data_IF_531094642331
#
_entry.id   IF_531094642331
#
_cell.length_a   1.000
_cell.length_b   1.000
_cell.length_c   1.000
_cell.angle_alpha   90.00
_cell.angle_beta   90.00
_cell.angle_gamma   90.00
#
_symmetry.space_group_name_H-M   'P 1'
#
loop_
_entity.id
_entity.type
_entity.pdbx_description
1 polymer ?
#
# COMPACT_ATOMS: atom_id res chain seq x y z
N UNK A 1 -1.24 9.25 -24.56
CA UNK A 1 -1.42 8.39 -23.35
C UNK A 1 -0.37 8.13 -22.23
N UNK A 2 0.74 7.64 -22.93
CA UNK A 2 1.76 7.28 -22.22
C UNK A 2 2.92 8.34 -21.93
N UNK A 3 2.99 9.60 -22.82
CA UNK A 3 3.53 10.52 -22.47
C UNK A 3 4.18 10.90 -21.02
N UNK A 4 3.26 11.16 -19.67
CA UNK A 4 3.82 11.32 -18.52
C UNK A 4 4.35 10.02 -18.38
N UNK A 5 4.19 8.56 -18.39
CA UNK A 5 5.05 7.61 -17.99
C UNK A 5 6.26 7.52 -18.52
N UNK A 6 6.45 8.00 -19.75
CA UNK A 6 7.76 8.09 -20.54
C UNK A 6 8.69 9.10 -19.96
N UNK A 7 8.03 10.36 -19.61
CA UNK A 7 9.16 11.01 -18.44
C UNK A 7 9.02 11.38 -17.74
N UNK A 8 8.53 10.16 -16.94
CA UNK A 8 8.38 9.82 -15.52
C UNK A 8 9.99 8.83 -15.67
N UNK A 9 9.88 7.48 -16.36
CA UNK A 9 11.18 7.05 -16.70
C UNK A 9 12.39 7.39 -17.11
N UNK A 10 12.18 8.41 -17.52
CA UNK A 10 12.98 9.00 -17.87
C UNK A 10 14.01 10.09 -16.83
N UNK A 11 13.78 10.04 -15.90
CA UNK A 11 13.96 11.02 -14.74
C UNK A 11 15.12 10.03 -14.38
N UNK A 12 16.37 10.67 -14.11
CA UNK A 12 17.19 9.82 -13.14
C UNK A 12 17.32 9.53 -11.61
N UNK A 13 17.51 7.52 -11.77
CA UNK A 13 17.51 7.12 -10.47
C UNK A 13 15.71 6.72 -10.77
N UNK A 14 14.55 6.82 -11.14
CA UNK A 14 13.09 6.20 -11.56
C UNK A 14 13.44 4.89 -11.81
N UNK A 15 14.08 4.38 -12.78
CA UNK A 15 13.81 3.31 -13.44
C UNK A 15 14.80 2.32 -12.37
N UNK A 16 15.65 2.47 -11.96
CA UNK A 16 16.50 2.11 -10.74
C UNK A 16 15.40 1.58 -9.49
N UNK A 17 14.45 2.77 -8.93
CA UNK A 17 13.40 2.67 -7.87
C UNK A 17 12.54 1.89 -8.26
N UNK A 18 11.72 1.90 -9.20
CA UNK A 18 10.91 1.08 -9.83
C UNK A 18 11.58 -0.43 -9.60
N UNK A 19 12.50 -0.92 -10.51
CA UNK A 19 12.57 -2.30 -10.54
C UNK A 19 13.01 -2.73 -8.89
N UNK A 20 13.99 -2.16 -7.88
CA UNK A 20 13.83 -2.30 -7.04
C UNK A 20 12.71 -2.18 -6.34
N UNK A 21 11.72 -1.49 -6.60
CA UNK A 21 10.54 -1.91 -6.02
C UNK A 21 9.95 -3.07 -5.86
N UNK A 22 9.66 -3.22 -7.31
CA UNK A 22 9.28 -4.51 -7.96
C UNK A 22 9.79 -5.57 -6.99
N UNK A 23 10.97 -6.05 -7.23
CA UNK A 23 11.64 -6.84 -6.70
C UNK A 23 11.36 -6.76 -5.00
N UNK A 24 11.45 -5.79 -4.02
CA UNK A 24 10.67 -6.23 -2.72
C UNK A 24 9.31 -6.67 -2.50
N UNK A 25 8.51 -5.96 -3.71
CA UNK A 25 6.95 -5.85 -3.70
C UNK A 25 6.15 -7.19 -3.93
N UNK A 26 6.83 -7.83 -4.52
CA UNK A 26 6.90 -9.47 -5.31
C UNK A 26 7.35 -10.52 -4.08
N UNK A 27 8.04 -10.56 -3.59
CA UNK A 27 8.28 -11.01 -2.26
C UNK A 27 7.36 -10.87 -1.64
N UNK A 28 6.47 -9.93 -0.77
CA UNK A 28 5.71 -10.10 0.02
C UNK A 28 4.12 -11.05 0.13
N UNK A 29 3.71 -10.58 -0.76
CA UNK A 29 2.62 -11.84 -1.35
C UNK A 29 2.75 -12.93 -1.52
N UNK A 30 4.56 -13.47 -2.25
CA UNK A 30 4.88 -14.40 -2.16
C UNK A 30 5.48 -15.57 -0.86
N UNK A 31 5.63 -14.62 0.11
CA UNK A 31 6.26 -14.96 1.48
C UNK A 31 4.88 -15.16 2.13
N UNK A 32 3.81 -14.29 2.07
CA UNK A 32 2.64 -14.68 2.76
C UNK A 32 2.04 -16.51 2.24
N UNK A 33 1.89 -16.26 1.24
CA UNK A 33 1.65 -18.00 0.55
C UNK A 33 2.10 -18.73 1.06
N UNK A 34 3.79 -18.88 0.86
CA UNK A 34 4.92 -19.66 1.02
C UNK A 34 5.06 -19.91 2.50
N UNK A 35 4.60 -18.71 3.41
CA UNK A 35 4.75 -19.00 4.75
C UNK A 35 3.99 -20.25 6.08
N UNK A 36 2.31 -19.55 4.84
CA UNK A 36 1.35 -20.80 5.16
C UNK A 36 1.57 -22.15 4.96
N UNK A 37 1.92 -21.97 3.87
CA UNK A 37 2.30 -23.65 2.91
C UNK A 37 3.42 -24.50 4.47
N UNK A 38 4.66 -23.76 4.17
CA UNK A 38 5.89 -24.19 4.82
C UNK A 38 5.33 -24.45 6.36
N UNK A 39 4.70 -23.17 7.03
CA UNK A 39 3.43 -23.70 8.30
C UNK A 39 2.72 -25.01 8.69
N UNK A 40 1.98 -25.23 7.42
CA UNK A 40 0.73 -26.14 7.46
C UNK A 40 2.05 -27.47 7.40
N UNK A 41 2.76 -27.56 6.62
CA UNK A 41 3.50 -29.03 6.43
C UNK A 41 4.72 -29.33 7.51
N UNK A 42 4.60 -28.25 8.33
CA UNK A 42 5.83 -27.84 9.90
C UNK A 42 5.17 -28.85 10.74
N UNK A 43 4.04 -27.51 11.17
CA UNK A 43 2.93 -27.61 12.03
C UNK A 43 1.36 -28.98 11.99
N UNK A 44 1.65 -29.93 11.15
CA UNK A 44 0.38 -30.64 10.31
C UNK A 44 -0.89 -30.01 10.96
N UNK A 45 -0.99 -28.41 10.99
CA UNK A 45 -2.54 -27.86 11.25
C UNK A 45 -2.51 -26.27 10.84
N UNK A 46 -3.85 -26.25 10.12
CA UNK A 46 -4.39 -24.95 9.44
C UNK A 46 -4.53 -23.91 10.44
N UNK A 47 -4.84 -24.20 11.93
CA UNK A 47 -5.01 -23.52 12.77
C UNK A 47 -3.69 -22.63 13.38
N UNK A 48 -3.07 -23.51 13.80
CA UNK A 48 -1.62 -23.19 14.00
C UNK A 48 -0.95 -22.34 12.96
N UNK A 49 -0.90 -22.84 11.89
CA UNK A 49 -0.39 -21.78 10.25
C UNK A 49 -1.02 -20.88 10.30
N UNK A 50 -2.55 -20.39 10.82
CA UNK A 50 -3.18 -19.80 10.56
C UNK A 50 -2.59 -18.51 11.76
N UNK A 51 -2.22 -18.96 13.13
CA UNK A 51 -1.12 -18.34 14.28
C UNK A 51 0.04 -17.93 14.15
N UNK A 52 0.88 -18.42 12.95
CA UNK A 52 1.98 -17.98 12.34
C UNK A 52 1.84 -16.64 11.33
N UNK A 53 1.09 -17.03 10.65
CA UNK A 53 0.85 -15.45 9.57
C UNK A 53 -0.09 -14.17 10.46
N UNK A 54 -0.55 -14.45 11.46
CA UNK A 54 -1.19 -13.94 12.07
C UNK A 54 -0.48 -13.21 13.24
N UNK A 55 0.67 -13.55 13.35
CA UNK A 55 1.57 -13.40 14.33
C UNK A 55 2.32 -12.14 13.55
N UNK A 56 2.94 -12.63 12.39
CA UNK A 56 3.67 -12.24 11.15
C UNK A 56 3.09 -10.86 11.09
N UNK A 57 1.64 -10.79 10.44
CA UNK A 57 1.03 -9.79 10.71
C UNK A 57 0.46 -8.66 10.98
N UNK A 58 0.00 -8.65 12.53
CA UNK A 58 0.21 -8.21 13.49
C UNK A 58 1.16 -7.30 13.83
N UNK A 59 2.71 -8.27 14.06
CA UNK A 59 4.12 -7.47 14.19
C UNK A 59 4.32 -6.32 12.90
N UNK A 60 4.13 -6.58 12.13
CA UNK A 60 4.53 -6.17 10.62
C UNK A 60 3.66 -4.70 11.00
N UNK A 61 2.51 -4.89 10.83
CA UNK A 61 1.40 -3.57 10.87
C UNK A 61 1.85 -2.52 12.66
N UNK A 62 2.17 -3.20 13.40
CA UNK A 62 2.21 -2.51 14.67
C UNK A 62 3.46 -1.98 14.69
N UNK A 63 4.29 -2.65 13.92
CA UNK A 63 6.24 -1.72 13.92
C UNK A 63 6.32 -0.89 12.71
N UNK A 64 5.44 -1.12 11.67
CA UNK A 64 5.38 -0.56 10.56
C UNK A 64 6.09 1.55 10.65
N UNK A 65 4.83 1.66 11.66
CA UNK A 65 5.02 3.39 12.03
C UNK A 65 6.72 3.59 12.29
N UNK A 66 7.31 2.55 12.95
CA UNK A 66 8.42 3.03 14.17
C UNK A 66 9.40 2.66 12.68
N UNK A 67 9.57 2.08 11.79
CA UNK A 67 10.36 1.58 10.63
C UNK A 67 10.82 3.07 9.68
N UNK A 68 9.22 3.19 9.56
CA UNK A 68 9.25 5.10 8.75
C UNK A 68 9.55 6.33 9.87
N UNK A 69 9.41 6.26 11.07
CA UNK A 69 9.60 7.29 12.37
C UNK A 69 11.55 7.21 12.06
N UNK A 70 12.29 6.19 12.03
CA UNK A 70 13.49 5.85 12.03
C UNK A 70 14.12 6.21 10.67
N UNK A 71 13.50 6.06 10.01
CA UNK A 71 13.90 6.29 8.29
C UNK A 71 13.72 7.74 8.38
N UNK A 72 13.28 8.20 9.07
CA UNK A 72 12.89 10.29 9.04
C UNK A 72 13.94 10.71 10.04
N UNK A 73 14.03 10.09 11.05
CA UNK A 73 15.18 10.85 12.16
C UNK A 73 16.83 10.77 11.66
N UNK A 74 16.79 9.05 11.25
CA UNK A 74 18.46 8.82 11.02
C UNK A 74 18.72 9.12 9.60
N UNK A 75 17.96 9.22 8.38
CA UNK A 75 17.71 8.89 7.22
C UNK A 75 17.40 7.39 6.20
N UNK A 76 16.88 7.84 5.40
CA UNK A 76 16.45 6.15 4.78
C UNK A 76 17.56 5.29 4.78
N UNK A 77 18.92 5.61 4.56
CA UNK A 77 20.07 4.33 4.47
C UNK A 77 20.30 4.04 5.05
N UNK A 78 20.67 4.28 6.25
CA UNK A 78 20.56 3.55 7.87
C UNK A 78 19.62 3.07 8.38
N UNK A 79 18.56 3.74 8.62
CA UNK A 79 17.70 3.05 8.58
C UNK A 79 17.24 1.60 7.81
N UNK A 80 17.40 1.78 6.70
CA UNK A 80 17.19 0.46 5.42
C UNK A 80 18.42 -0.91 6.27
N UNK A 81 19.80 -0.12 6.06
CA UNK A 81 20.76 -0.90 6.56
C UNK A 81 20.78 -1.45 7.91
N UNK A 82 20.03 -0.76 8.81
CA UNK A 82 19.71 -1.85 9.99
C UNK A 82 18.53 -2.90 9.66
N UNK A 83 17.32 -2.70 9.42
CA UNK A 83 16.56 -3.78 8.99
C UNK A 83 16.73 -4.60 7.72
N UNK A 84 17.97 -4.58 7.16
CA UNK A 84 18.39 -5.59 6.64
C UNK A 84 19.36 -6.39 7.37
N UNK A 85 19.81 -6.04 8.08
CA UNK A 85 20.53 -6.89 8.68
C UNK A 85 19.58 -7.74 9.49
N UNK A 86 18.41 -6.68 10.77
CA UNK A 86 17.48 -7.62 11.66
C UNK A 86 17.06 -8.54 11.19
N UNK A 87 16.36 -8.01 9.43
CA UNK A 87 15.78 -8.90 8.83
C UNK A 87 16.42 -10.23 8.16
N UNK A 88 17.25 -9.96 8.03
CA UNK A 88 18.08 -11.13 7.43
C UNK A 88 18.51 -12.50 8.92
N UNK A 89 18.86 -11.91 10.11
CA UNK A 89 18.52 -12.43 10.83
C UNK A 89 17.15 -12.89 11.29
N UNK A 90 16.02 -12.59 11.21
CA UNK A 90 15.14 -12.99 11.46
C UNK A 90 14.71 -14.46 10.61
N UNK A 91 14.82 -13.70 9.01
CA UNK A 91 14.78 -14.97 8.17
C UNK A 91 15.63 -16.00 8.35
N UNK A 92 16.81 -16.17 8.95
CA UNK A 92 17.62 -17.35 9.33
C UNK A 92 16.88 -18.19 10.14
N UNK A 93 16.64 -17.16 11.78
CA UNK A 93 15.93 -17.64 12.35
C UNK A 93 14.59 -18.63 12.14
N UNK A 94 13.72 -18.14 11.60
CA UNK A 94 12.42 -18.40 11.02
C UNK A 94 12.88 -19.75 10.13
N UNK A 95 14.01 -20.19 9.28
CA UNK A 95 14.56 -21.15 8.63
C UNK A 95 14.86 -21.95 9.77
N UNK A 96 15.61 -21.75 10.24
CA UNK A 96 16.35 -22.76 11.56
C UNK A 96 15.43 -23.08 12.88
N UNK A 97 14.11 -22.21 12.71
CA UNK A 97 13.38 -22.70 13.91
C UNK A 97 12.98 -24.06 14.18
N UNK A 98 12.85 -24.53 15.24
CA UNK A 98 11.88 -25.80 15.48
C UNK A 98 10.84 -25.09 15.60
N UNK A 99 9.74 -26.37 15.02
CA UNK A 99 7.98 -26.25 14.99
C UNK A 99 7.98 -25.28 16.48
N UNK A 100 7.92 -25.21 17.49
CA UNK A 100 7.67 -25.11 18.61
C UNK A 100 8.07 -23.16 19.09
N UNK A 101 9.07 -22.73 17.81
CA UNK A 101 9.58 -21.30 17.82
C UNK A 101 8.70 -20.45 16.94
N UNK A 102 8.23 -21.40 15.74
CA UNK A 102 7.87 -20.91 14.30
C UNK A 102 6.94 -19.46 14.45
N UNK A 103 6.00 -19.74 15.42
CA UNK A 103 5.20 -18.41 15.94
C UNK A 103 6.34 -17.23 16.37
N UNK A 104 7.21 -17.46 17.36
CA UNK A 104 7.63 -15.97 17.55
C UNK A 104 8.52 -15.74 16.95
N UNK A 105 9.68 -16.99 15.43
CA UNK A 105 10.14 -16.46 14.62
C UNK A 105 9.47 -15.59 13.58
N UNK A 106 8.41 -15.88 12.89
CA UNK A 106 7.39 -15.26 12.56
C UNK A 106 7.38 -13.42 13.11
N UNK A 107 6.79 -13.97 14.17
CA UNK A 107 6.73 -12.19 14.56
C UNK A 107 7.86 -11.24 14.59
N UNK A 108 8.80 -12.04 14.62
CA UNK A 108 9.99 -11.57 15.00
C UNK A 108 10.48 -10.77 13.32
N UNK A 109 10.00 -11.65 12.53
CA UNK A 109 9.77 -11.42 10.95
C UNK A 109 9.35 -10.42 11.12
N UNK A 110 8.42 -10.07 10.99
CA UNK A 110 7.22 -9.01 10.65
C UNK A 110 7.89 -8.03 11.48
N UNK A 111 8.04 -7.98 12.97
CA UNK A 111 8.63 -6.77 13.28
C UNK A 111 9.62 -6.02 12.66
N UNK A 112 10.63 -7.20 12.07
CA UNK A 112 11.62 -6.35 11.48
C UNK A 112 11.71 -6.05 9.49
N UNK A 113 10.97 -6.00 9.07
CA UNK A 113 10.19 -6.26 8.02
C UNK A 113 10.90 -4.32 7.47
N UNK A 114 11.46 -4.39 6.53
CA UNK A 114 11.80 -3.22 5.98
C UNK A 114 11.04 -2.29 5.36
N UNK A 115 10.89 -1.04 5.96
CA UNK A 115 9.60 -0.27 5.78
C UNK A 115 9.90 0.43 3.92
N UNK A 116 10.15 -0.33 3.25
CA UNK A 116 10.46 -0.25 1.85
C UNK A 116 9.63 0.87 0.96
N UNK A 117 8.25 0.50 0.94
CA UNK A 117 7.24 0.78 0.45
C UNK A 117 7.16 2.47 0.74
N UNK A 118 6.83 2.62 2.38
CA UNK A 118 7.20 3.99 2.98
C UNK A 118 8.56 4.68 2.50
N UNK A 119 9.48 4.11 2.17
CA UNK A 119 10.67 5.27 1.97
C UNK A 119 10.47 5.20 0.59
N UNK A 120 10.22 3.98 -0.71
CA UNK A 120 9.81 4.82 -1.84
C UNK A 120 8.51 6.17 -2.31
N UNK A 121 7.69 5.35 -1.53
CA UNK A 121 6.95 6.95 -1.42
C UNK A 121 7.13 8.63 -0.73
N UNK A 122 7.67 7.97 0.39
CA UNK A 122 8.74 9.24 0.78
C UNK A 122 9.68 9.99 -0.52
N UNK A 123 9.94 8.97 -0.87
CA UNK A 123 11.43 9.30 -1.41
C UNK A 123 10.87 10.03 -3.18
N UNK A 124 9.23 9.98 -3.96
CA UNK A 124 8.88 10.82 -5.07
C UNK A 124 8.90 11.90 -4.86
N UNK A 125 8.50 12.63 -4.08
CA UNK A 125 8.47 14.12 -4.33
C UNK A 125 9.50 15.07 -4.43
N UNK A 126 10.88 13.97 -3.97
CA UNK A 126 12.67 14.47 -4.37
C UNK A 126 12.65 14.40 -5.75
N UNK A 127 12.47 13.22 -6.35
CA UNK A 127 12.46 12.83 -7.30
C UNK A 127 11.88 13.15 -8.66
N UNK A 128 10.95 13.84 -8.75
CA UNK A 128 9.87 14.55 -9.41
C UNK A 128 9.28 15.18 -9.76
N UNK A 129 8.94 16.34 -10.38
CA UNK A 129 8.92 17.36 -10.34
C UNK A 129 6.80 17.07 -9.54
N UNK A 130 6.01 18.24 -8.82
CA UNK A 130 5.29 18.15 -8.33
C UNK A 130 3.60 18.06 -9.75
N UNK A 131 3.86 18.12 -10.63
CA UNK A 131 2.81 17.75 -11.60
C UNK A 131 2.89 16.50 -12.25
N UNK A 132 4.14 15.60 -11.34
CA UNK A 132 4.35 14.04 -12.06
C UNK A 132 3.92 13.05 -10.99
N UNK A 133 3.64 13.74 -9.71
CA UNK A 133 3.46 12.88 -8.42
C UNK A 133 2.39 11.56 -9.03
N UNK A 134 1.31 12.01 -9.32
CA UNK A 134 0.19 11.15 -9.53
C UNK A 134 0.43 10.22 -10.47
N UNK A 135 1.19 10.49 -11.23
CA UNK A 135 1.96 9.64 -12.12
C UNK A 135 2.93 8.46 -11.71
N UNK A 136 3.61 9.10 -10.48
CA UNK A 136 4.56 8.43 -9.92
C UNK A 136 4.02 7.43 -9.24
N UNK A 137 2.99 8.07 -8.29
CA UNK A 137 1.92 7.07 -7.34
C UNK A 137 1.10 6.16 -8.35
N UNK A 138 0.77 6.15 -9.53
CA UNK A 138 -0.14 5.53 -10.14
C UNK A 138 0.58 4.43 -10.66
N UNK A 139 1.92 4.46 -10.86
CA UNK A 139 3.02 3.36 -11.05
C UNK A 139 3.32 2.73 -9.91
N UNK A 140 3.57 3.21 -8.58
CA UNK A 140 3.73 2.51 -7.72
C UNK A 140 2.68 1.58 -7.10
N UNK A 141 1.12 2.07 -7.17
CA UNK A 141 0.08 1.62 -7.10
C UNK A 141 -0.13 -0.14 -8.06
N UNK A 142 0.48 0.39 -9.45
CA UNK A 142 0.50 -0.30 -10.16
C UNK A 142 1.72 -1.70 -9.99
N UNK A 143 2.34 -1.30 -9.81
CA UNK A 143 3.54 -2.08 -9.32
C UNK A 143 3.05 -3.37 -8.07
N UNK A 144 2.41 -2.18 -7.13
CA UNK A 144 1.78 -3.29 -6.18
C UNK A 144 0.50 -4.16 -6.50
N UNK A 145 -0.48 -3.44 -7.73
CA UNK A 145 -1.39 -4.75 -7.71
C UNK A 145 -0.53 -5.75 -9.05
N UNK A 146 0.37 -5.49 -9.51
CA UNK A 146 0.97 -6.38 -10.51
C UNK A 146 1.45 -7.45 -9.51
N UNK A 147 2.07 -6.93 -8.74
CA UNK A 147 2.94 -7.93 -7.20
C UNK A 147 1.26 -9.03 -6.38
N UNK A 148 0.58 -8.05 -6.66
CA UNK A 148 -0.19 -9.19 -5.78
C UNK A 148 -1.36 -9.89 -6.75
N UNK A 149 -1.10 -9.91 -8.08
CA UNK A 149 -1.50 -10.93 -9.07
C UNK A 149 -0.32 -11.97 -9.71
N UNK A 150 0.71 -11.68 -9.50
CA UNK A 150 1.80 -12.41 -9.73
C UNK A 150 2.68 -13.03 -8.18
N UNK A 151 2.33 -12.85 -7.14
CA UNK A 151 2.84 -13.50 -5.99
C UNK A 151 1.95 -15.05 -5.81
N UNK A 152 1.07 -14.65 -5.72
CA UNK A 152 0.11 -15.98 -5.86
C UNK A 152 0.48 -17.24 -6.38
N UNK A 153 0.53 -16.77 -7.94
CA UNK A 153 0.96 -17.59 -9.50
C UNK A 153 2.37 -18.19 -9.38
N UNK A 154 3.33 -17.57 -8.59
CA UNK A 154 4.95 -17.59 -8.11
C UNK A 154 4.78 -18.78 -7.28
N UNK A 155 3.99 -18.88 -6.25
CA UNK A 155 3.98 -19.89 -5.03
C UNK A 155 3.94 -21.45 -5.73
N UNK A 156 2.95 -21.75 -6.30
CA UNK A 156 2.22 -23.03 -6.94
C UNK A 156 3.52 -23.68 -8.37
N UNK A 157 4.05 -22.39 -8.80
CA UNK A 157 5.10 -22.56 -9.76
C UNK A 157 6.36 -23.37 -9.50
N UNK A 158 6.57 -22.23 -8.20
CA UNK A 158 7.90 -22.33 -7.55
C UNK A 158 8.22 -23.46 -6.77
N UNK A 159 6.92 -23.89 -6.06
CA UNK A 159 6.68 -25.42 -5.41
C UNK A 159 6.39 -26.76 -5.75
N UNK A 160 6.80 -26.37 -7.67
CA UNK A 160 6.86 -27.78 -8.24
C UNK A 160 8.32 -28.29 -8.50
N UNK A 161 9.71 -27.17 -8.01
CA UNK A 161 10.85 -26.97 -8.50
C UNK A 161 11.79 -27.39 -6.90
N UNK A 162 11.14 -26.71 -5.67
CA UNK A 162 11.43 -26.62 -4.50
C UNK A 162 10.67 -26.55 -3.32
N UNK A 163 10.70 -27.08 -2.07
CA UNK A 163 10.18 -27.43 -0.99
C UNK A 163 9.66 -26.05 -0.55
N UNK A 164 8.42 -25.80 -0.03
CA UNK A 164 7.55 -25.33 0.63
C UNK A 164 8.95 -24.20 1.51
N UNK A 165 9.36 -24.52 2.20
CA UNK A 165 10.40 -23.61 2.81
C UNK A 165 11.74 -23.24 2.02
N UNK A 166 11.31 -23.56 1.04
CA UNK A 166 12.64 -22.90 -0.16
C UNK A 166 12.38 -22.18 -0.79
N UNK A 167 10.92 -22.19 -0.75
CA UNK A 167 9.94 -20.27 -1.69
C UNK A 167 9.81 -19.89 -0.30
N UNK A 168 9.82 -19.83 0.49
CA UNK A 168 9.74 -19.12 1.67
C UNK A 168 11.39 -18.23 1.48
N UNK A 169 12.32 -19.18 1.71
CA UNK A 169 13.93 -18.34 1.63
C UNK A 169 14.30 -17.75 0.00
N UNK A 170 13.01 -18.46 -0.98
CA UNK A 170 13.77 -17.24 -2.15
C UNK A 170 12.79 -16.20 -2.08
N UNK A 171 11.45 -16.19 -1.22
CA UNK A 171 10.61 -14.99 -1.64
C UNK A 171 11.85 -13.59 -0.43
N UNK A 172 12.33 -14.37 0.88
CA UNK A 172 13.14 -13.69 1.91
C UNK A 172 14.43 -13.01 0.83
N UNK A 173 15.05 -14.09 -0.17
CA UNK A 173 16.51 -13.66 -0.68
C UNK A 173 15.46 -12.52 -1.81
N UNK A 174 14.37 -12.15 -2.01
CA UNK A 174 13.78 -11.39 -2.89
C UNK A 174 13.80 -10.18 -2.38
N UNK A 175 13.22 -10.22 -1.29
CA UNK A 175 13.08 -9.25 -0.35
C UNK A 175 14.33 -8.02 0.02
N UNK A 176 15.29 -9.27 0.68
CA UNK A 176 16.61 -8.47 0.74
C UNK A 176 17.61 -8.39 -0.09
N UNK A 177 17.52 -8.99 -1.32
CA UNK A 177 18.05 -8.09 -2.16
C UNK A 177 17.74 -7.04 -2.86
N UNK A 178 16.20 -6.68 -3.13
CA UNK A 178 15.34 -5.42 -3.48
C UNK A 178 15.95 -4.34 -2.31
N UNK A 179 15.90 -4.66 -1.28
CA UNK A 179 15.94 -3.80 0.01
C UNK A 179 17.98 -3.37 -0.27
N UNK A 180 18.91 -4.47 -0.35
CA UNK A 180 20.18 -3.85 -0.58
C UNK A 180 20.06 -3.22 -1.81
N UNK A 181 19.41 -3.16 -3.22
CA UNK A 181 19.49 -2.54 -4.23
C UNK A 181 18.99 -1.18 -4.04
N UNK A 182 17.97 -1.14 -3.11
CA UNK A 182 17.36 0.15 -2.54
C UNK A 182 18.53 0.90 -2.12
N UNK A 183 18.98 0.33 -1.60
CA UNK A 183 20.14 1.25 -1.04
C UNK A 183 21.82 2.25 -1.68
N UNK A 184 21.38 1.14 -2.77
CA UNK A 184 21.92 1.67 -4.01
C UNK A 184 22.11 2.70 -5.11
N UNK A 185 19.98 2.87 -4.80
CA UNK A 185 19.58 4.37 -5.49
C UNK A 185 19.52 6.07 -5.18
N UNK A 186 20.56 6.43 -5.68
CA UNK A 186 20.93 7.72 -5.31
C UNK A 186 20.06 8.91 -4.39
N UNK A 187 18.75 8.43 -5.03
CA UNK A 187 17.56 9.72 -5.01
C UNK A 187 17.19 8.70 -3.12
N UNK A 188 17.46 8.21 -2.67
CA UNK A 188 17.40 7.55 -0.71
C UNK A 188 18.63 7.60 -0.39
N UNK A 189 19.02 9.15 -1.15
CA UNK A 189 20.29 9.63 -0.08
C UNK A 189 20.36 10.22 1.21
N UNK A 190 21.13 10.74 1.94
CA UNK A 190 21.58 11.47 3.03
C UNK A 190 20.20 12.13 3.04
N UNK A 191 18.70 12.05 3.82
CA UNK A 191 17.82 13.58 4.10
C UNK A 191 18.71 14.12 4.72
N UNK A 192 18.96 15.18 5.00
CA UNK A 192 19.08 16.43 6.51
C UNK A 192 18.46 15.57 7.53
N UNK A 193 19.13 15.16 8.69
CA UNK A 193 18.42 14.56 9.59
C UNK A 193 17.15 15.58 9.94
N UNK A 194 15.92 15.49 10.48
CA UNK A 194 14.86 15.90 10.87
C UNK A 194 15.58 16.60 12.36
N UNK A 195 15.19 18.27 12.35
CA UNK A 195 15.55 18.93 13.62
C UNK A 195 15.86 18.83 14.57
N UNK A 196 16.10 18.60 15.74
CA UNK A 196 16.51 17.89 17.05
C UNK A 196 15.16 18.25 17.41
N UNK A 197 13.59 17.52 17.50
CA UNK A 197 12.40 18.12 18.47
C UNK A 197 12.32 17.25 19.06
N UNK A 198 11.03 17.33 20.55
CA UNK A 198 10.68 16.93 20.83
C UNK A 198 9.97 15.53 20.18
N UNK A 199 10.06 14.30 20.63
CA UNK A 199 9.63 12.71 20.11
C UNK A 199 8.06 12.86 20.31
N UNK A 200 6.56 13.31 19.41
CA UNK A 200 5.87 13.00 19.43
C UNK A 200 5.64 11.45 18.91
N UNK A 201 5.22 10.64 20.39
CA UNK A 201 4.79 9.21 19.40
C UNK A 201 3.44 8.94 18.27
N UNK A 202 3.03 10.26 18.23
CA UNK A 202 1.69 9.97 17.34
C UNK A 202 2.00 11.39 16.56
N UNK A 203 3.04 11.94 16.15
CA UNK A 203 3.63 13.18 15.14
C UNK A 203 3.03 13.56 14.20
N UNK A 204 2.54 12.39 12.90
CA UNK A 204 1.60 12.84 11.80
C UNK A 204 0.25 12.63 12.26
N UNK A 205 -0.21 12.05 13.01
CA UNK A 205 -1.48 11.75 13.38
C UNK A 205 -1.93 13.00 14.22
N UNK A 206 -1.44 13.97 14.89
CA UNK A 206 -1.87 15.04 15.46
C UNK A 206 -2.24 15.55 14.66
N UNK A 207 -2.15 15.78 13.15
CA UNK A 207 -2.70 16.65 12.00
C UNK A 207 -3.66 15.88 11.38
N UNK A 208 -5.10 16.89 11.66
CA UNK A 208 -6.23 16.54 11.14
C UNK A 208 -6.26 16.28 10.02
N UNK A 209 -5.76 16.86 8.88
CA UNK A 209 -5.45 16.57 7.77
C UNK A 209 -5.19 15.32 7.58
N UNK A 210 -4.19 14.94 7.43
CA UNK A 210 -3.14 13.32 7.53
C UNK A 210 -4.31 12.21 8.42
N UNK A 211 -4.88 12.84 9.90
CA UNK A 211 -5.46 11.57 10.32
C UNK A 211 -7.02 11.24 9.45
N UNK A 212 -7.42 12.40 8.59
CA UNK A 212 -8.45 12.14 7.94
C UNK A 212 -8.47 11.16 6.78
N UNK A 213 -7.19 11.75 6.12
CA UNK A 213 -6.53 11.22 5.03
C UNK A 213 -6.55 9.50 4.85
N UNK A 214 -5.68 9.33 6.43
CA UNK A 214 -5.54 7.85 6.54
C UNK A 214 -6.83 7.48 6.76
N UNK A 215 -7.60 7.78 7.49
CA UNK A 215 -8.74 6.78 8.03
C UNK A 215 -9.77 6.93 6.43
N UNK A 216 -9.71 7.54 5.57
CA UNK A 216 -10.33 7.71 4.44
C UNK A 216 -9.70 5.92 3.52
N UNK A 217 -8.65 6.13 3.51
CA UNK A 217 -7.84 5.17 3.03
C UNK A 217 -8.30 3.37 3.66
N UNK A 218 -8.20 3.76 5.10
CA UNK A 218 -8.77 2.27 6.18
C UNK A 218 -10.32 2.32 5.47
N UNK A 219 -11.06 3.42 5.53
CA UNK A 219 -12.46 2.92 4.69
C UNK A 219 -12.17 2.09 3.11
N UNK A 220 -11.65 2.81 2.59
CA UNK A 220 -11.48 2.29 1.13
C UNK A 220 -11.00 0.88 1.65
N UNK A 221 -9.73 0.54 2.10
CA UNK A 221 -9.48 -0.75 2.42
C UNK A 221 -10.40 -1.48 3.42
N UNK A 222 -11.32 -1.41 4.14
CA UNK A 222 -12.57 -2.13 4.76
C UNK A 222 -13.20 -2.07 3.51
N UNK A 223 -13.73 -1.41 2.94
CA UNK A 223 -14.58 -2.06 1.58
C UNK A 223 -14.22 -3.23 0.47
N UNK A 224 -12.85 -3.08 0.40
CA UNK A 224 -11.92 -4.13 -0.13
C UNK A 224 -12.27 -5.23 0.83
N UNK A 225 -12.26 -5.30 2.20
CA UNK A 225 -12.00 -6.52 2.55
C UNK A 225 -13.90 -7.15 3.09
N UNK A 226 -14.35 -6.30 2.70
CA UNK A 226 -16.12 -6.83 2.75
C UNK A 226 -16.18 -7.29 1.09
N UNK A 227 -15.53 -6.37 0.28
CA UNK A 227 -16.45 -6.97 -1.57
C UNK A 227 -15.36 -8.39 -1.47
N UNK A 228 -14.15 -8.56 -1.05
CA UNK A 228 -13.66 -9.98 -0.94
C UNK A 228 -14.32 -11.18 -0.19
N UNK A 229 -14.87 -10.92 0.79
CA UNK A 229 -15.87 -12.10 1.10
C UNK A 229 -17.04 -12.22 0.54
N UNK A 230 -17.53 -11.27 -0.31
CA UNK A 230 -19.31 -10.60 -0.60
C UNK A 230 -18.72 -11.88 -2.32
N UNK A 231 -17.73 -11.32 -2.84
CA UNK A 231 -17.03 -11.95 -4.47
C UNK A 231 -17.19 -13.53 -3.81
N UNK A 232 -16.51 -14.11 -2.71
CA UNK A 232 -16.39 -15.78 -2.42
C UNK A 232 -17.92 -15.95 -2.39
N UNK A 233 -18.64 -15.90 -1.70
CA UNK A 233 -19.96 -16.29 -1.08
C UNK A 233 -21.07 -16.13 -2.53
N UNK A 234 -20.56 -14.91 -3.60
CA UNK A 234 -21.07 -15.18 -4.07
C UNK A 234 -20.63 -16.28 -5.82
N UNK A 235 -19.63 -16.15 -5.79
CA UNK A 235 -19.15 -17.19 -6.80
C UNK A 235 -19.15 -18.47 -6.32
N UNK A 236 -19.65 -19.16 -4.69
CA UNK A 236 -19.79 -20.27 -4.37
C UNK A 236 -21.11 -20.28 -4.40
N UNK A 237 -21.92 -19.97 -4.56
CA UNK A 237 -23.75 -19.42 -4.62
C UNK A 237 -23.81 -19.82 -6.39
N UNK A 238 -22.85 -19.20 -7.18
CA UNK A 238 -22.82 -19.30 -8.37
C UNK A 238 -22.16 -21.06 -9.06
N UNK A 239 -22.03 -21.62 -8.55
CA UNK A 239 -21.76 -23.35 -8.34
C UNK A 239 -20.45 -23.15 -8.41
N UNK A 240 -18.90 -22.58 -7.87
CA UNK A 240 -17.72 -22.79 -7.85
C UNK A 240 -17.48 -21.73 -7.06
N UNK A 241 -16.27 -22.03 -5.85
CA UNK A 241 -15.47 -21.10 -5.01
C UNK A 241 -14.10 -20.69 -6.12
N UNK A 242 -14.03 -21.74 -7.24
CA UNK A 242 -12.63 -20.99 -8.53
C UNK A 242 -13.37 -19.95 -8.86
N UNK A 243 -14.60 -19.37 -9.18
CA UNK A 243 -15.03 -18.61 -10.01
C UNK A 243 -14.58 -17.49 -8.87
N UNK A 244 -14.27 -17.16 -7.57
CA UNK A 244 -13.74 -15.85 -6.74
C UNK A 244 -12.19 -15.91 -7.57
N UNK A 245 -11.18 -16.39 -7.52
CA UNK A 245 -10.29 -16.05 -8.17
C UNK A 245 -10.40 -15.52 -9.39
N UNK A 246 -10.93 -16.04 -10.25
CA UNK A 246 -11.67 -15.47 -11.76
C UNK A 246 -12.03 -14.27 -11.09
N UNK A 247 -12.66 -13.64 -10.72
CA UNK A 247 -13.30 -12.49 -10.02
C UNK A 247 -12.30 -11.12 -9.37
N UNK A 248 -11.66 -12.29 -8.45
CA UNK A 248 -10.31 -11.24 -8.04
C UNK A 248 -9.23 -10.80 -9.02
N UNK A 249 -8.83 -11.58 -10.18
CA UNK A 249 -8.32 -11.43 -11.36
C UNK A 249 -8.86 -9.85 -11.62
N UNK A 250 -9.91 -9.90 -12.49
CA UNK A 250 -10.96 -8.75 -12.82
C UNK A 250 -10.78 -7.63 -12.29
N UNK A 251 -10.95 -7.77 -11.02
CA UNK A 251 -10.86 -6.48 -9.92
C UNK A 251 -10.07 -6.13 -10.18
N UNK A 252 -8.53 -6.73 -10.32
CA UNK A 252 -6.83 -6.40 -10.42
C UNK A 252 -6.83 -5.53 -11.72
N UNK A 253 -7.54 -6.49 -12.70
CA UNK A 253 -7.20 -5.80 -14.03
C UNK A 253 -7.89 -4.70 -14.29
N UNK A 254 -8.87 -4.25 -13.71
CA UNK A 254 -9.66 -3.10 -13.67
C UNK A 254 -9.07 -1.67 -12.85
N UNK A 255 -8.56 -2.54 -11.61
CA UNK A 255 -7.83 -1.47 -10.40
C UNK A 255 -6.69 -0.92 -11.29
N UNK A 256 -5.65 -1.79 -11.88
CA UNK A 256 -4.56 -1.67 -12.93
C UNK A 256 -5.08 -0.70 -14.03
N UNK A 257 -5.89 -1.17 -14.76
CA UNK A 257 -6.31 -0.04 -16.12
C UNK A 257 -6.92 1.47 -15.53
N UNK A 258 -7.57 1.42 -14.50
CA UNK A 258 -7.91 2.61 -13.86
C UNK A 258 -6.60 3.42 -13.61
N UNK A 259 -5.79 2.78 -12.47
CA UNK A 259 -4.77 3.59 -11.91
C UNK A 259 -3.82 4.03 -13.01
N UNK A 260 -3.72 3.41 -13.58
CA UNK A 260 -2.91 3.79 -15.08
C UNK A 260 -3.50 4.65 -16.14
N UNK A 261 -4.87 4.87 -16.00
CA UNK A 261 -5.63 6.10 -16.89
C UNK A 261 -5.39 7.09 -16.28
N UNK A 262 -5.67 6.99 -14.58
CA UNK A 262 -5.25 8.05 -13.55
C UNK A 262 -4.38 8.37 -14.11
N UNK A 263 -2.58 8.08 -13.88
CA UNK A 263 -1.75 8.90 -13.99
C UNK A 263 -1.27 9.02 -15.27
N UNK A 264 -2.45 8.60 -16.68
CA UNK A 264 -1.29 8.72 -17.47
C UNK A 264 -2.18 10.34 -17.91
N UNK A 265 -3.08 11.09 -17.17
CA UNK A 265 -3.75 11.85 -17.34
C UNK A 265 -3.93 13.32 -16.77
N UNK A 266 -3.64 14.78 -17.00
CA UNK A 266 -3.64 15.82 -16.00
C UNK A 266 -5.07 15.67 -15.61
N UNK A 267 -5.88 15.65 -14.69
CA UNK A 267 -7.22 15.64 -14.14
C UNK A 267 -7.51 17.35 -13.95
N UNK A 268 -8.79 18.22 -14.63
CA UNK A 268 -9.22 19.15 -14.30
C UNK A 268 -9.80 19.23 -12.85
N UNK A 269 -9.92 18.45 -12.41
CA UNK A 269 -10.72 18.05 -10.68
C UNK A 269 -9.93 17.82 -9.74
N UNK A 270 -9.27 19.36 -8.63
CA UNK A 270 -8.84 18.69 -7.50
C UNK A 270 -8.79 17.47 -6.98
N UNK A 271 -7.89 16.76 -6.43
CA UNK A 271 -7.39 15.54 -5.90
C UNK A 271 -8.81 15.03 -4.42
N UNK A 272 -8.67 16.19 -3.91
CA UNK A 272 -9.89 15.88 -3.00
C UNK A 272 -11.61 15.34 -3.64
N UNK A 273 -12.11 16.45 -4.38
CA UNK A 273 -12.92 16.47 -5.29
C UNK A 273 -12.95 14.99 -5.66
N UNK A 274 -11.78 14.45 -6.32
CA UNK A 274 -12.04 13.26 -7.32
C UNK A 274 -11.78 12.21 -6.59
N UNK A 275 -11.07 12.47 -5.26
CA UNK A 275 -11.60 11.24 -4.21
C UNK A 275 -13.34 10.34 -3.79
N UNK A 276 -14.06 11.80 -3.41
CA UNK A 276 -15.31 11.68 -3.28
C UNK A 276 -15.79 10.96 -4.19
N UNK A 277 -15.70 11.83 -5.31
CA UNK A 277 -16.23 10.98 -6.58
C UNK A 277 -16.00 9.51 -6.93
N UNK A 278 -15.54 9.19 -6.87
CA UNK A 278 -14.25 7.57 -7.20
C UNK A 278 -14.95 7.24 -5.99
N UNK A 279 -14.92 7.59 -4.88
CA UNK A 279 -15.61 6.45 -3.43
C UNK A 279 -17.12 6.36 -3.69
N UNK A 280 -18.05 7.11 -4.14
CA UNK A 280 -19.23 7.43 -3.97
C UNK A 280 -19.75 6.40 -5.99
N UNK A 281 -18.98 6.45 -6.96
CA UNK A 281 -19.15 5.76 -8.00
C UNK A 281 -18.64 4.61 -7.58
N UNK A 282 -17.72 4.22 -6.62
CA UNK A 282 -17.22 2.14 -6.25
C UNK A 282 -18.19 2.18 -5.37
N UNK A 283 -19.08 3.18 -4.13
CA UNK A 283 -20.56 2.43 -3.67
C UNK A 283 -21.31 2.24 -4.39
N UNK A 284 -21.96 2.83 -5.69
CA UNK A 284 -23.02 2.60 -6.53
C UNK A 284 -23.03 1.38 -7.19
N UNK A 285 -20.94 1.40 -8.10
CA UNK A 285 -21.20 0.07 -8.22
C UNK A 285 -21.63 -1.17 -7.52
N UNK A 286 -20.93 -1.33 -6.09
CA UNK A 286 -20.64 -2.12 -5.24
C UNK A 286 -22.33 -2.96 -4.79
N UNK A 287 -23.60 -1.39 -4.82
CA UNK A 287 -24.60 -2.33 -4.63
C UNK A 287 -25.33 -2.60 -5.67
N UNK A 288 -24.97 -2.72 -7.13
CA UNK A 288 -25.35 -3.77 -7.78
C UNK A 288 -24.96 -4.90 -7.92
N UNK A 289 -23.50 -5.20 -7.24
CA UNK A 289 -23.20 -6.53 -6.97
C UNK A 289 -24.11 -7.54 -6.01
N UNK A 290 -25.11 -6.87 -5.04
CA UNK A 290 -25.44 -7.81 -4.46
C UNK A 290 -27.00 -8.31 -4.88
N UNK A 291 -27.10 -7.88 -6.31
CA UNK A 291 -28.45 -8.38 -6.94
C UNK A 291 -27.73 -9.02 -8.25
N UNK A 292 -26.66 -9.29 -8.26
CA UNK A 292 -26.21 -9.35 -9.79
C UNK A 292 -26.59 -11.03 -10.22
N UNK A 293 -27.48 -10.87 -11.39
CA UNK A 293 -28.21 -12.21 -11.82
C UNK A 293 -27.23 -13.57 -12.23
N UNK A 294 -25.81 -13.64 -12.41
CA UNK A 294 -25.44 -14.43 -12.69
C UNK A 294 -23.88 -13.77 -12.83
N UNK A 295 -22.74 -14.88 -13.24
CA UNK A 295 -21.29 -14.61 -13.07
C UNK A 295 -20.77 -13.14 -14.10
N UNK A 296 -21.70 -13.46 -15.10
CA UNK A 296 -20.92 -12.38 -16.18
C UNK A 296 -21.26 -11.10 -15.18
N UNK A 297 -22.58 -10.73 -15.18
CA UNK A 297 -22.90 -9.64 -14.60
C UNK A 297 -21.88 -8.94 -12.99
N UNK A 298 -21.51 -10.59 -12.45
CA UNK A 298 -20.80 -10.16 -11.37
C UNK A 298 -19.27 -9.60 -11.95
N UNK A 299 -18.93 -10.34 -12.89
CA UNK A 299 -17.82 -9.99 -13.36
C UNK A 299 -17.63 -8.61 -13.89
N UNK A 300 -18.36 -8.26 -14.63
CA UNK A 300 -18.12 -6.57 -14.95
C UNK A 300 -18.10 -5.56 -13.92
N UNK A 301 -19.50 -5.81 -12.98
CA UNK A 301 -19.63 -4.91 -11.50
C UNK A 301 -18.09 -5.09 -10.68
N UNK A 302 -17.32 -6.26 -10.55
CA UNK A 302 -16.14 -6.53 -9.73
C UNK A 302 -15.09 -5.75 -10.68
N UNK A 303 -14.59 -5.86 -12.02
CA UNK A 303 -14.18 -5.09 -12.94
C UNK A 303 -14.41 -3.47 -12.84
N UNK A 304 -15.52 -2.75 -12.87
CA UNK A 304 -15.92 -1.95 -12.40
C UNK A 304 -15.43 -1.27 -11.30
N UNK A 305 -15.57 -2.04 -10.31
CA UNK A 305 -15.04 -1.71 -8.81
C UNK A 305 -13.37 -1.48 -9.25
N UNK A 306 -12.47 -2.10 -9.26
CA UNK A 306 -11.29 -2.62 -9.78
C UNK A 306 -11.21 -0.87 -10.40
N UNK A 307 -11.88 -0.49 -11.59
CA UNK A 307 -11.56 0.31 -12.56
C UNK A 307 -11.78 1.91 -11.27
N UNK A 308 -12.36 2.13 -10.26
CA UNK A 308 -12.96 3.12 -9.80
C UNK A 308 -11.66 3.10 -8.64
N UNK A 309 -11.61 1.68 -8.08
CA UNK A 309 -10.53 1.35 -6.77
C UNK A 309 -9.25 2.05 -7.21
N UNK A 310 -8.65 1.97 -8.09
CA UNK A 310 -7.64 1.90 -8.64
C UNK A 310 -7.06 3.72 -8.60
N UNK A 311 -7.46 4.07 -8.87
CA UNK A 311 -7.53 5.68 -9.03
C UNK A 311 -7.53 6.14 -7.52
N UNK A 312 -8.24 5.71 -6.70
CA UNK A 312 -8.82 5.93 -5.36
C UNK A 312 -7.42 5.63 -4.59
N UNK A 313 -6.77 4.74 -4.92
CA UNK A 313 -5.74 4.56 -3.90
C UNK A 313 -4.11 5.04 -4.78
N UNK A 314 -4.46 5.65 -5.94
CA UNK A 314 -3.13 6.66 -6.20
C UNK A 314 -3.62 7.67 -5.74
N UNK A 315 -4.84 8.43 -5.54
CA UNK A 315 -5.08 9.98 -5.58
C UNK A 315 -4.53 9.74 -3.79
N UNK A 316 -4.54 8.80 -2.83
CA UNK A 316 -4.55 9.20 -1.08
C UNK A 316 -3.58 9.52 -0.92
N UNK A 317 -2.36 8.76 -1.64
CA UNK A 317 -0.77 8.69 -1.12
C UNK A 317 -0.27 10.26 -2.37
N UNK A 318 -1.11 10.87 -2.83
CA UNK A 318 -0.50 11.94 -3.29
C UNK A 318 -1.04 12.97 -2.29
N UNK A 319 -2.45 13.14 -2.05
CA UNK A 319 -2.55 13.70 -1.47
C UNK A 319 -2.09 13.80 0.15
N UNK A 320 -1.63 13.10 0.77
CA UNK A 320 -0.41 12.84 1.65
C UNK A 320 0.54 13.11 1.27
N UNK A 321 1.08 13.25 0.41
CA UNK A 321 2.56 13.76 -0.06
C UNK A 321 2.62 15.08 -0.16
N UNK A 322 1.12 15.81 -0.79
CA UNK A 322 0.97 17.25 -0.79
C UNK A 322 1.15 17.89 0.96
N UNK A 323 0.54 17.06 1.74
CA UNK A 323 0.68 17.74 3.01
C UNK A 323 1.13 17.31 4.28
N UNK A 324 2.43 15.99 4.07
CA UNK A 324 3.12 15.86 4.65
C UNK A 324 4.07 16.73 5.13
N UNK A 325 4.76 17.40 5.94
CA UNK A 325 5.65 18.21 6.37
C UNK A 325 6.80 17.21 6.39
N UNK A 326 8.23 17.94 6.14
CA UNK A 326 9.03 17.38 5.51
C UNK A 326 9.85 16.59 7.04
N UNK A 327 8.97 16.57 8.10
CA UNK A 327 9.92 15.56 9.30
C UNK A 327 9.03 14.44 9.27
N UNK A 328 7.87 14.18 8.87
CA UNK A 328 7.18 12.81 8.75
C UNK A 328 6.69 12.11 7.75
N UNK A 329 7.70 12.37 6.49
CA UNK A 329 7.28 12.25 5.70
C UNK A 329 7.41 10.99 4.62
N UNK A 330 8.54 9.83 5.68
CA UNK A 330 8.02 8.08 5.51
C UNK A 330 7.20 7.43 6.74
N UNK A 331 7.30 8.21 7.79
CA UNK A 331 6.13 8.17 8.77
C UNK A 331 5.02 8.52 8.62
N UNK A 332 4.54 9.10 8.30
CA UNK A 332 3.10 9.11 7.24
C UNK A 332 2.65 7.74 6.15
N UNK A 333 3.32 7.46 5.66
CA UNK A 333 3.29 6.00 4.41
C UNK A 333 3.18 4.83 5.58
N UNK A 334 4.10 4.88 6.36
CA UNK A 334 4.05 3.73 7.23
C UNK A 334 3.07 3.65 8.00
N UNK A 335 2.17 4.86 8.60
CA UNK A 335 0.88 4.78 9.34
C UNK A 335 -0.20 4.80 8.04
N UNK A 336 -0.36 5.33 7.01
CA UNK A 336 -1.29 4.76 5.88
C UNK A 336 -1.22 3.09 5.72
N UNK A 337 -0.26 2.38 5.64
CA UNK A 337 0.21 1.04 5.42
C UNK A 337 -0.98 0.42 6.48
N UNK A 338 -0.88 1.16 8.00
CA UNK A 338 -1.69 0.02 9.42
C UNK A 338 -2.78 0.61 8.94
N UNK A 339 -3.02 1.98 8.46
CA UNK A 339 -4.48 2.07 8.47
C UNK A 339 -5.37 1.47 7.45
N UNK A 340 -4.82 1.19 6.56
CA UNK A 340 -5.00 0.49 5.71
C UNK A 340 -5.24 -1.58 5.98
N UNK A 341 -4.04 -1.76 6.74
CA UNK A 341 -4.34 -3.28 6.73
C UNK A 341 -5.40 -3.20 7.76
N UNK A 342 -5.58 -2.33 9.04
CA UNK A 342 -6.54 -2.55 10.10
C UNK A 342 -8.54 -2.12 9.44
N UNK A 343 -8.60 -1.62 8.31
CA UNK A 343 -9.72 -1.11 7.62
C UNK A 343 -9.90 -2.96 6.83
N UNK A 344 -8.78 -3.29 5.84
CA UNK A 344 -9.36 -4.29 5.60
C UNK A 344 -9.53 -5.39 6.60
N UNK A 345 -8.94 -5.79 7.59
CA UNK A 345 -9.15 -6.50 8.93
C UNK A 345 -10.28 -6.37 8.91
N UNK A 346 -10.86 -5.41 9.89
CA UNK A 346 -12.41 -4.73 10.03
C UNK A 346 -13.30 -5.43 9.53
N UNK A 347 -12.73 -4.99 7.69
CA UNK A 347 -14.16 -5.03 6.75
C UNK A 347 -13.94 -6.64 6.39
N UNK A 348 -12.92 -7.83 6.49
CA UNK A 348 -13.11 -9.14 6.50
C UNK A 348 -14.13 -9.56 7.39
N UNK A 349 -13.77 -9.43 8.54
CA UNK A 349 -14.24 -9.53 10.18
C UNK A 349 -15.64 -9.33 9.63
N UNK A 350 -16.05 -8.18 9.91
CA UNK A 350 -17.29 -7.48 9.57
C UNK A 350 -18.04 -8.37 8.18
N UNK A 351 -17.85 -8.62 7.46
CA UNK A 351 -18.38 -9.38 6.05
C UNK A 351 -18.41 -10.79 6.51
N UNK A 352 -17.34 -11.28 6.86
CA UNK A 352 -17.58 -12.36 7.46
C UNK A 352 -18.78 -13.07 8.35
N UNK A 353 -18.74 -12.29 9.11
CA UNK A 353 -20.18 -12.06 10.36
C UNK A 353 -21.37 -12.00 9.66
N UNK A 354 -21.62 -11.35 8.56
CA UNK A 354 -23.16 -10.96 7.58
C UNK A 354 -23.40 -11.75 6.61
N UNK A 355 -22.15 -12.88 6.41
CA UNK A 355 -22.68 -13.86 5.28
C UNK A 355 -22.49 -15.25 6.22
N UNK A 356 -23.54 -16.11 5.82
CA UNK A 356 -23.86 -17.56 6.31
C UNK A 356 -23.43 -18.16 5.09
N UNK A 357 -23.49 -19.45 5.62
CA UNK A 357 -22.91 -20.73 4.86
C UNK A 357 -23.04 -20.90 2.98
N UNK A 358 -24.61 -20.02 2.80
CA UNK A 358 -25.70 -19.83 1.49
C UNK A 358 -26.10 -19.01 1.38
N UNK A 359 -25.19 -17.64 2.11
CA UNK A 359 -25.81 -16.46 1.58
C UNK A 359 -25.04 -15.74 0.32
N UNK A 360 -25.71 -15.12 -0.46
CA UNK A 360 -24.64 -14.83 -1.64
C UNK A 360 -24.12 -13.55 -1.48
N UNK A 361 -23.81 -13.44 -0.42
CA UNK A 361 -23.20 -11.91 0.02
C UNK A 361 -23.31 -10.62 -0.21
N UNK A 362 -25.02 -10.94 -0.56
CA UNK A 362 -25.76 -9.32 -0.74
C UNK A 362 -25.27 -8.40 0.54
N UNK A 363 -25.65 -8.86 2.05
CA UNK A 363 -25.24 -8.17 3.12
C UNK A 363 -23.68 -7.69 2.84
N UNK A 364 -22.83 -8.26 2.68
CA UNK A 364 -21.51 -8.16 2.37
C UNK A 364 -21.15 -6.72 1.47
N UNK A 365 -21.78 -6.99 0.38
CA UNK A 365 -21.73 -5.99 -0.65
C UNK A 365 -22.42 -4.98 0.23
N UNK A 366 -23.42 -4.45 0.44
CA UNK A 366 -24.01 -3.70 1.32
C UNK A 366 -23.19 -2.82 2.40
N UNK A 367 -22.65 -3.92 3.18
CA UNK A 367 -21.77 -3.31 3.96
C UNK A 367 -20.40 -2.65 3.18
N UNK A 368 -19.70 -3.13 2.18
CA UNK A 368 -18.49 -2.49 1.56
C UNK A 368 -19.35 -1.00 0.56
N UNK A 369 -20.52 -1.14 0.59
CA UNK A 369 -20.91 0.06 -0.27
C UNK A 369 -21.31 1.29 1.06
N UNK A 370 -21.72 0.68 1.63
CA UNK A 370 -22.06 1.72 2.90
C UNK A 370 -20.54 2.56 3.37
N UNK A 371 -19.33 1.30 3.59
CA UNK A 371 -18.09 1.75 3.88
C UNK A 371 -17.52 2.88 2.79
N UNK A 372 -17.81 2.53 1.62
CA UNK A 372 -17.23 3.72 0.53
C UNK A 372 -18.26 4.91 0.46
N UNK A 373 -19.70 5.05 0.90
CA UNK A 373 -20.27 5.71 0.93
C UNK A 373 -19.63 6.93 2.43
N UNK A 374 -19.62 6.13 3.70
CA UNK A 374 -18.58 6.74 4.52
C UNK A 374 -17.38 7.64 4.29
N UNK A 375 -16.66 6.61 3.92
CA UNK A 375 -15.06 7.11 2.45
C UNK A 375 -15.14 8.30 2.43
N UNK A 376 -16.77 8.43 0.69
CA UNK A 376 -16.99 9.83 0.62
C UNK A 376 -17.70 10.96 1.68
N UNK A 377 -18.02 10.92 2.66
CA UNK A 377 -18.74 11.70 3.70
C UNK A 377 -17.14 12.14 4.20
N UNK A 378 -16.53 11.24 4.22
CA UNK A 378 -15.18 11.74 5.60
C UNK A 378 -14.44 12.47 4.18
N UNK A 379 -14.47 12.32 2.76
CA UNK A 379 -13.44 13.15 1.85
C UNK A 379 -13.93 14.87 1.62
N UNK A 380 -15.41 14.21 1.73
CA UNK A 380 -16.15 16.10 1.55
C UNK A 380 -15.93 16.72 2.51
N UNK A 381 -15.78 16.03 3.63
CA UNK A 381 -15.37 17.28 5.10
C UNK A 381 -14.36 17.51 5.08
N UNK A 382 -13.21 16.03 4.55
CA UNK A 382 -11.92 16.75 4.54
C UNK A 382 -11.49 17.84 3.57
N UNK A 383 -12.15 18.23 2.22
CA UNK A 383 -12.19 18.83 1.34
C UNK A 383 -12.55 20.78 2.02
N UNK A 384 -13.73 20.62 2.55
CA UNK A 384 -14.04 21.79 3.30
C UNK A 384 -13.09 22.00 4.08
N UNK A 385 -12.32 21.56 4.93
CA UNK A 385 -11.61 21.76 6.36
C UNK A 385 -10.62 21.97 5.09
N UNK A 386 -10.12 21.42 3.86
CA UNK A 386 -8.91 21.91 3.31
C UNK A 386 -9.26 23.18 2.61
N UNK A 387 -9.98 23.77 2.13
CA UNK A 387 -10.45 24.99 1.17
C UNK A 387 -10.58 26.06 2.66
N UNK A 388 -10.32 26.00 3.40
CA UNK A 388 -10.75 26.68 4.24
C UNK A 388 -9.55 27.45 5.08
N UNK A 389 -8.26 26.78 4.70
CA UNK A 389 -7.23 27.18 5.11
C UNK A 389 -5.97 28.13 3.97
N UNK A 390 -6.42 29.26 4.37
CA UNK A 390 -5.33 30.17 2.68
C UNK A 390 -4.00 29.61 2.68
N UNK A 391 -3.42 29.30 1.49
CA UNK A 391 -2.67 28.87 0.80
C UNK A 391 -1.26 28.91 1.44
N UNK A 392 -0.07 28.24 2.12
CA UNK A 392 0.98 29.21 2.80
C UNK A 392 1.36 30.13 2.12
N UNK A 393 1.75 31.19 2.78
CA UNK A 393 1.96 32.24 1.90
C UNK A 393 3.69 31.80 1.26
N UNK A 394 3.59 31.42 -0.12
CA UNK A 394 4.92 31.71 -1.25
C UNK A 394 5.90 32.45 -0.27
N UNK A 395 6.92 32.31 0.35
CA UNK A 395 7.98 32.53 0.74
C UNK A 395 8.60 33.69 -0.33
N UNK A 396 8.75 35.11 -0.83
CA UNK A 396 9.45 35.88 -1.31
C UNK A 396 10.12 35.10 -1.85
N UNK A 397 10.62 34.88 -3.70
CA UNK A 397 12.04 34.45 -3.83
C UNK A 397 12.74 35.32 -3.65
N UNK A 398 14.14 34.69 -2.53
CA UNK A 398 15.51 36.07 -2.22
C UNK A 398 15.84 36.50 -3.66
N UNK A 399 15.18 37.92 -4.00
CA UNK A 399 15.76 38.43 -4.80
C UNK A 399 17.47 37.94 -4.69
N UNK A 400 18.25 37.84 -5.59
CA UNK A 400 19.38 38.33 -5.98
C UNK A 400 20.33 39.08 -4.94
N UNK A 401 21.13 38.81 -3.98
CA UNK A 401 22.03 39.41 -3.03
C UNK A 401 22.65 40.81 -3.50
N UNK A 402 22.15 42.04 -3.35
CA UNK A 402 23.00 43.14 -3.79
C UNK A 402 23.91 42.97 -3.15
N UNK A 403 25.25 42.16 -3.27
CA UNK A 403 26.72 42.31 -2.34
C UNK A 403 27.57 42.53 -3.58
N UNK A 404 27.12 42.72 -5.38
CA UNK A 404 28.20 42.88 -5.75
C UNK A 404 28.22 44.57 -6.40
N UNK A 405 27.84 45.21 -5.32
CA UNK A 405 28.29 46.62 -5.80
C UNK A 405 28.94 47.38 -4.65
N UNK A 406 30.12 46.73 -4.06
CA UNK A 406 30.90 47.37 -3.23
C UNK A 406 32.81 46.94 -3.55
N UNK A 407 32.85 46.82 -5.03
CA UNK A 407 33.58 46.40 -5.57
C UNK A 407 34.42 47.53 -6.22
N UNK A 408 33.69 48.60 -6.56
CA UNK A 408 34.25 49.26 -7.66
C UNK A 408 34.48 50.62 -7.35
N UNK A 409 34.42 51.04 -6.35
CA UNK A 409 34.92 52.46 -5.64
C UNK A 409 36.35 52.27 -4.32
N UNK A 410 36.90 51.98 -4.57
CA UNK A 410 38.47 51.84 -3.90
C UNK A 410 40.01 51.75 -4.81
#
# INVERSE_FOLDING_TARGET
MFTPYRRLLAQPGVPRLFITGLIVKLGTPVLSLALLLAAVDRLGSYATAGLVLTGHALALALCAPFGGRIADRYGPRPALTGYLVTHTLAYAFLLLAPPALMIGAAVLLGATTPPVGPVIRGAWPHLVPTASLPAAYAVDNAVNELSFIAGPLLVPVLSWVIPAQGVVAAAGAAVLLGTALLLTVPAIGPSAPAPPGKFRLAGPLTHRRTLLLLTIAAFGTFTFGCLRIATVASATTLGSASFAGVLMSLLSVGALLGTLGYGARAWPIPGGRLLVLLSLAEGAVLLGGGWAPGFLTLAVLITLVGLVTGPRDAVVPTLLAEHATGRYRTEVFAWLNTFMWAGYGLGTALAGRLTGPHDTGSAAFAAAAAAAVAGAILATVANRIFSSQPAPAQMPAEGPSRETDRIADS
#
